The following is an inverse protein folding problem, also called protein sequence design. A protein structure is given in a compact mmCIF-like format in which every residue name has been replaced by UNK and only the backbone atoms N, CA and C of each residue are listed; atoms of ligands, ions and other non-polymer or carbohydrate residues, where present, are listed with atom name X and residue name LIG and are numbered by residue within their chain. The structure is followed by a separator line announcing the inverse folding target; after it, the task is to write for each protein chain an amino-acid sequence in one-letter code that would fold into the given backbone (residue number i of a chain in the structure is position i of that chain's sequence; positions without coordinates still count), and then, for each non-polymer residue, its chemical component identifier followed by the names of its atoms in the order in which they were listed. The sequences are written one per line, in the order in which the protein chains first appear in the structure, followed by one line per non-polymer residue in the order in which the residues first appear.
data_IF_937117805595
#
_entry.id   IF_937117805595
#
_cell.length_a   1.000
_cell.length_b   1.000
_cell.length_c   1.000
_cell.angle_alpha   90.00
_cell.angle_beta   90.00
_cell.angle_gamma   90.00
#
_symmetry.space_group_name_H-M   'P 1'
#
loop_
_entity.id
_entity.type
_entity.pdbx_description
1 polymer ?
#
# COMPACT_ATOMS: atom_id res chain seq x y z
N UNK A 1 49.14 73.69 -87.35
CA UNK A 1 49.79 74.87 -86.83
C UNK A 1 49.93 74.85 -85.62
N UNK A 2 50.82 74.33 -84.66
CA UNK A 2 50.77 75.25 -83.22
C UNK A 2 51.16 76.21 -82.89
N UNK A 3 51.31 77.55 -82.35
CA UNK A 3 52.22 77.46 -81.45
C UNK A 3 52.17 77.86 -79.99
N UNK A 4 52.79 77.17 -78.95
CA UNK A 4 52.90 77.22 -77.86
C UNK A 4 52.42 78.59 -76.93
N UNK A 5 52.20 78.32 -75.48
CA UNK A 5 51.31 78.74 -74.43
C UNK A 5 52.18 79.81 -73.68
N UNK A 6 52.25 80.55 -72.58
CA UNK A 6 50.76 80.31 -71.33
C UNK A 6 50.32 80.69 -70.65
N UNK A 7 49.17 80.30 -69.64
CA UNK A 7 49.34 80.75 -68.56
C UNK A 7 48.01 82.47 -68.37
N UNK A 8 46.72 82.32 -68.41
CA UNK A 8 45.60 82.57 -67.33
C UNK A 8 45.33 82.12 -66.20
N UNK A 9 45.40 82.42 -64.97
CA UNK A 9 44.67 82.18 -63.76
C UNK A 9 44.08 82.62 -63.62
N UNK A 10 42.61 81.81 -63.90
CA UNK A 10 41.54 82.81 -62.68
C UNK A 10 41.19 82.37 -61.35
N UNK A 11 40.89 83.53 -60.90
CA UNK A 11 39.75 84.05 -59.91
C UNK A 11 40.15 83.13 -58.54
N UNK A 12 40.60 83.66 -57.32
CA UNK A 12 39.83 82.97 -56.26
C UNK A 12 39.53 83.79 -55.36
N UNK A 13 38.23 83.48 -54.55
CA UNK A 13 36.78 84.41 -54.26
C UNK A 13 37.54 84.46 -52.65
N UNK A 14 37.08 85.96 -52.05
CA UNK A 14 36.55 86.08 -50.35
C UNK A 14 36.67 85.20 -49.84
N UNK A 15 36.99 85.38 -48.54
CA UNK A 15 36.70 85.14 -47.04
C UNK A 15 36.97 84.69 -46.10
N UNK A 16 37.95 85.38 -45.77
CA UNK A 16 38.69 85.55 -44.63
C UNK A 16 38.22 86.19 -43.48
N UNK A 17 37.68 85.71 -42.76
CA UNK A 17 37.62 86.52 -41.48
C UNK A 17 36.25 86.57 -40.83
N UNK A 18 36.00 85.60 -39.39
CA UNK A 18 35.39 85.49 -38.38
C UNK A 18 35.96 84.70 -37.51
N UNK A 19 36.05 85.52 -36.26
CA UNK A 19 37.13 85.47 -35.25
C UNK A 19 36.93 83.60 -34.77
N UNK A 20 37.48 84.13 -33.25
CA UNK A 20 37.37 82.62 -32.28
C UNK A 20 36.37 82.38 -31.45
N UNK A 21 35.64 82.55 -31.83
CA UNK A 21 33.77 82.51 -31.34
C UNK A 21 33.02 81.27 -31.60
N UNK A 22 33.54 80.12 -32.28
CA UNK A 22 33.51 79.02 -33.04
C UNK A 22 33.79 78.15 -31.67
N UNK A 23 35.15 78.34 -31.02
CA UNK A 23 35.88 77.33 -30.28
C UNK A 23 34.99 77.08 -28.80
N UNK A 24 34.40 78.30 -28.40
CA UNK A 24 33.27 77.95 -27.14
C UNK A 24 32.27 76.90 -26.91
N UNK A 25 31.75 76.30 -28.08
CA UNK A 25 30.42 75.80 -28.24
C UNK A 25 30.57 74.28 -27.85
N UNK A 26 31.68 74.30 -27.54
CA UNK A 26 32.33 72.35 -27.75
C UNK A 26 32.31 72.52 -25.96
N UNK A 27 32.55 73.60 -25.14
CA UNK A 27 32.58 73.11 -23.67
C UNK A 27 31.17 73.45 -22.83
N UNK A 28 29.65 73.34 -23.51
CA UNK A 28 28.70 73.09 -22.69
C UNK A 28 29.00 72.07 -21.59
N UNK A 29 29.57 72.29 -20.09
CA UNK A 29 29.46 70.94 -19.64
C UNK A 29 28.46 69.72 -20.31
N UNK A 30 28.17 68.86 -20.16
CA UNK A 30 27.38 67.82 -19.81
C UNK A 30 27.28 68.21 -18.51
N UNK A 31 25.96 69.05 -18.35
CA UNK A 31 25.14 68.70 -17.00
C UNK A 31 25.92 67.57 -16.17
N UNK A 32 26.71 67.58 -15.54
CA UNK A 32 27.37 66.31 -14.91
C UNK A 32 25.78 66.32 -14.13
N UNK A 33 24.81 65.78 -14.53
CA UNK A 33 23.60 64.43 -13.57
C UNK A 33 24.46 63.93 -12.51
N UNK A 34 24.38 65.10 -11.43
CA UNK A 34 24.71 63.98 -10.32
C UNK A 34 24.04 62.89 -9.92
N UNK A 35 24.52 62.12 -9.03
CA UNK A 35 23.32 61.02 -8.71
C UNK A 35 22.63 61.46 -7.87
N UNK A 36 21.67 60.46 -8.11
CA UNK A 36 21.04 60.68 -6.57
C UNK A 36 21.49 59.64 -5.08
N UNK A 37 20.87 60.27 -4.35
CA UNK A 37 21.47 59.84 -3.23
C UNK A 37 20.26 58.35 -2.46
N UNK A 38 20.39 58.59 -1.63
CA UNK A 38 19.37 57.09 -0.97
C UNK A 38 17.77 57.13 -1.21
N UNK A 39 17.05 56.33 -1.78
CA UNK A 39 15.67 56.32 -2.39
C UNK A 39 15.21 57.00 -1.46
N UNK A 40 13.87 57.38 -1.39
CA UNK A 40 13.30 57.63 -0.16
C UNK A 40 12.34 56.88 0.35
N UNK A 41 11.99 57.26 2.19
CA UNK A 41 11.26 56.27 2.81
C UNK A 41 10.07 55.38 2.30
N UNK A 42 9.46 54.17 2.27
CA UNK A 42 7.72 54.26 2.02
C UNK A 42 7.73 53.21 2.77
N UNK A 43 6.34 53.77 3.42
CA UNK A 43 5.58 52.61 4.58
C UNK A 43 5.62 51.71 4.42
N UNK A 44 5.95 50.38 4.90
CA UNK A 44 5.89 48.64 4.91
C UNK A 44 6.42 48.06 3.73
N UNK A 45 7.37 49.61 3.21
CA UNK A 45 8.33 48.23 1.76
C UNK A 45 10.31 48.88 2.55
N UNK A 46 10.66 47.94 1.66
CA UNK A 46 12.07 48.13 1.90
C UNK A 46 12.67 48.10 0.36
N UNK A 47 14.01 49.25 0.21
CA UNK A 47 14.30 49.00 -1.17
C UNK A 47 15.56 48.32 -1.32
N UNK A 48 15.85 47.73 -2.13
CA UNK A 48 16.81 46.91 -2.42
C UNK A 48 17.70 47.29 -2.77
N UNK A 49 18.64 47.97 -1.98
CA UNK A 49 19.91 48.78 -1.98
C UNK A 49 21.39 48.60 -2.45
N UNK A 50 21.56 46.85 -2.35
CA UNK A 50 22.82 46.27 -2.12
C UNK A 50 24.26 46.93 -1.69
N UNK A 51 23.62 48.04 -0.46
CA UNK A 51 24.88 48.36 0.16
C UNK A 51 25.24 49.43 -0.41
N UNK A 52 24.30 50.00 -1.70
CA UNK A 52 24.85 51.44 -2.54
C UNK A 52 24.69 52.86 -1.67
N UNK A 53 25.54 53.77 -1.85
CA UNK A 53 24.84 55.02 -1.14
C UNK A 53 24.51 55.96 -2.54
N UNK A 54 24.97 55.56 -3.66
CA UNK A 54 25.28 56.48 -4.90
C UNK A 54 24.12 55.88 -6.08
N UNK A 55 22.85 56.34 -6.91
CA UNK A 55 22.61 55.77 -7.39
C UNK A 55 22.85 57.29 -9.16
N UNK A 56 23.05 56.06 -9.93
CA UNK A 56 23.51 56.98 -10.92
C UNK A 56 22.11 57.57 -11.86
N UNK A 57 22.51 58.62 -12.82
CA UNK A 57 20.83 58.79 -13.56
C UNK A 57 20.28 57.95 -14.22
N UNK A 58 19.14 57.49 -14.37
CA UNK A 58 18.20 56.43 -14.86
C UNK A 58 18.25 55.38 -13.99
N UNK A 59 18.83 55.29 -13.04
CA UNK A 59 19.12 54.60 -11.69
C UNK A 59 17.85 53.88 -11.87
N UNK A 60 17.19 52.44 -11.53
CA UNK A 60 15.59 52.31 -10.54
C UNK A 60 15.97 51.61 -9.83
N UNK A 61 15.21 51.84 -8.93
CA UNK A 61 15.29 51.06 -7.21
C UNK A 61 13.70 50.31 -7.11
N UNK A 62 13.29 48.82 -6.94
CA UNK A 62 12.51 48.46 -6.76
C UNK A 62 12.27 48.28 -4.93
N UNK A 63 11.40 48.30 -4.83
CA UNK A 63 10.94 48.23 -3.06
C UNK A 63 10.34 47.23 -3.35
N UNK A 64 10.44 46.05 -2.10
CA UNK A 64 9.82 45.10 -1.43
C UNK A 64 8.87 45.72 -0.33
N UNK A 65 7.61 44.85 -0.09
CA UNK A 65 6.81 45.34 0.94
C UNK A 65 7.72 44.21 2.00
N UNK A 66 7.25 44.54 3.32
CA UNK A 66 7.41 44.43 4.23
C UNK A 66 6.54 42.93 4.60
N UNK A 67 6.68 42.18 5.89
CA UNK A 67 6.12 40.87 6.22
C UNK A 67 4.78 41.62 6.61
N UNK A 68 3.80 40.57 6.07
CA UNK A 68 2.60 40.77 6.09
C UNK A 68 1.87 41.82 5.69
N UNK A 69 2.64 42.48 4.33
CA UNK A 69 1.70 43.23 3.40
C UNK A 69 2.28 42.97 1.59
N UNK A 70 1.28 43.41 1.04
CA UNK A 70 1.41 42.86 -0.45
C UNK A 70 1.18 43.90 -1.54
N UNK A 71 2.25 43.68 -2.43
CA UNK A 71 2.21 45.33 -3.74
C UNK A 71 0.63 44.82 -4.04
N UNK A 72 0.37 46.20 -3.95
CA UNK A 72 -1.36 45.93 -4.10
C UNK A 72 -1.00 46.26 -6.01
N UNK A 73 -1.65 45.36 -6.71
CA UNK A 73 -2.24 45.74 -8.41
C UNK A 73 -2.34 46.66 -8.81
N UNK A 74 -1.73 47.01 -9.90
CA UNK A 74 -1.69 48.50 -10.83
C UNK A 74 -1.11 49.49 -9.94
N UNK A 75 -0.16 49.21 -8.39
CA UNK A 75 0.41 50.87 -8.43
C UNK A 75 1.69 50.32 -8.61
N UNK A 76 2.89 51.57 -8.81
CA UNK A 76 4.49 51.48 -8.99
C UNK A 76 4.89 50.72 -7.66
N UNK A 77 6.37 50.08 -7.51
CA UNK A 77 6.93 49.70 -7.23
C UNK A 77 8.18 49.84 -7.11
N UNK A 78 8.58 50.97 -7.60
CA UNK A 78 9.85 51.59 -7.80
C UNK A 78 10.03 53.09 -8.94
N UNK A 79 11.30 53.33 -7.86
CA UNK A 79 11.54 54.64 -8.56
C UNK A 79 12.99 54.64 -9.29
N UNK A 80 12.65 55.95 -9.87
CA UNK A 80 13.95 56.15 -11.47
C UNK A 80 14.69 57.52 -10.82
N UNK A 81 15.82 57.37 -10.73
CA UNK A 81 16.46 58.83 -10.51
C UNK A 81 16.38 59.40 -11.82
N UNK A 82 15.81 60.82 -11.80
CA UNK A 82 16.38 61.81 -12.74
C UNK A 82 16.37 63.18 -12.34
N UNK A 83 17.30 63.32 -12.94
CA UNK A 83 17.97 65.04 -12.98
C UNK A 83 18.15 64.88 -10.75
N UNK A 84 19.17 64.21 -10.94
CA UNK A 84 19.57 63.87 -9.28
C UNK A 84 18.10 64.19 -7.88
N UNK A 85 17.30 63.95 -9.07
CA UNK A 85 16.02 63.33 -7.73
C UNK A 85 15.27 62.21 -8.39
N UNK A 86 14.73 61.41 -7.38
CA UNK A 86 13.88 60.65 -7.35
C UNK A 86 12.29 60.34 -7.97
N UNK A 87 12.02 59.86 -9.05
CA UNK A 87 10.30 60.04 -9.17
C UNK A 87 9.71 59.65 -7.72
N UNK A 88 8.48 60.65 -8.17
CA UNK A 88 7.26 60.30 -6.98
C UNK A 88 6.71 58.56 -6.67
N UNK A 89 6.63 58.11 -5.41
CA UNK A 89 6.09 56.67 -5.41
C UNK A 89 5.37 57.05 -4.15
N UNK A 90 3.83 56.78 -4.30
CA UNK A 90 2.98 56.63 -3.69
C UNK A 90 3.08 55.08 -3.01
N UNK A 91 2.25 54.95 -1.70
CA UNK A 91 1.90 53.78 -0.89
C UNK A 91 1.49 52.58 -1.86
N UNK A 92 2.07 51.60 -1.59
CA UNK A 92 1.67 50.69 -3.05
C UNK A 92 1.93 49.08 -2.32
N UNK A 93 2.42 49.29 -1.10
CA UNK A 93 1.89 47.93 -0.03
C UNK A 93 0.95 48.35 0.96
N UNK A 94 0.35 47.53 0.91
CA UNK A 94 -1.25 47.02 1.92
C UNK A 94 -1.07 45.70 2.83
N UNK A 95 -1.96 45.70 3.72
CA UNK A 95 -2.24 44.57 4.46
C UNK A 95 -3.20 43.45 3.97
N UNK A 96 -3.00 42.34 4.26
CA UNK A 96 -3.28 41.12 2.95
C UNK A 96 -3.73 39.60 3.31
N UNK A 97 -4.07 39.18 3.53
CA UNK A 97 -4.19 37.44 3.44
C UNK A 97 -2.71 37.06 2.80
N UNK A 98 -2.68 35.67 3.27
CA UNK A 98 -1.60 35.09 2.61
C UNK A 98 -2.04 34.37 1.62
N UNK A 99 -1.47 33.69 0.18
CA UNK A 99 -2.17 32.78 -0.34
C UNK A 99 -3.13 31.75 0.14
N UNK A 100 -4.05 31.55 -0.09
CA UNK A 100 -4.64 30.56 0.59
C UNK A 100 -4.71 29.38 0.55
N UNK A 101 -4.80 28.47 1.67
CA UNK A 101 -4.13 27.30 2.07
C UNK A 101 -4.37 26.41 1.67
N UNK A 102 -3.37 25.38 1.03
CA UNK A 102 -4.02 24.34 0.06
C UNK A 102 -4.62 22.97 0.92
N UNK A 103 -5.81 22.62 0.46
CA UNK A 103 -6.44 21.76 1.19
C UNK A 103 -6.79 20.73 0.52
N UNK A 104 -6.59 19.04 1.22
CA UNK A 104 -6.63 17.59 1.29
C UNK A 104 -7.64 17.37 0.13
N UNK A 105 -8.83 18.13 0.56
CA UNK A 105 -10.18 17.32 -0.09
C UNK A 105 -10.82 18.55 -1.53
N UNK A 106 -9.95 19.61 -1.58
CA UNK A 106 -10.66 20.84 -2.44
C UNK A 106 -9.13 21.58 -2.80
N UNK A 107 -9.80 22.53 -4.45
CA UNK A 107 -8.10 23.03 -4.94
C UNK A 107 -8.93 23.76 -4.83
N UNK A 108 -8.06 25.85 -5.15
CA UNK A 108 -8.77 26.86 -5.27
C UNK A 108 -9.14 26.98 -6.31
N UNK A 109 -10.10 27.68 -6.64
CA UNK A 109 -10.58 27.37 -8.23
C UNK A 109 -9.63 28.45 -9.11
N UNK A 110 -9.43 28.23 -10.53
CA UNK A 110 -8.48 29.02 -11.51
C UNK A 110 -8.31 29.94 -11.30
N UNK A 111 -9.52 30.62 -11.45
CA UNK A 111 -9.82 32.40 -11.27
C UNK A 111 -9.06 32.83 -10.18
N UNK A 112 -8.68 32.10 -8.84
CA UNK A 112 -7.97 32.90 -7.71
C UNK A 112 -6.60 32.51 -7.53
N UNK A 113 -5.89 31.20 -8.15
CA UNK A 113 -4.55 30.58 -8.32
C UNK A 113 -3.41 31.76 -8.57
N UNK A 114 -3.83 32.54 -9.63
CA UNK A 114 -2.91 33.56 -9.95
C UNK A 114 -2.72 34.91 -9.07
N UNK A 115 -3.79 35.17 -8.00
CA UNK A 115 -4.09 36.31 -7.48
C UNK A 115 -2.79 36.42 -6.27
N UNK A 116 -2.40 37.37 -5.87
CA UNK A 116 -1.81 36.83 -4.50
C UNK A 116 -1.81 38.21 -3.91
N UNK A 117 -2.60 39.04 -3.71
CA UNK A 117 -3.12 39.79 -3.09
C UNK A 117 -5.06 40.00 -2.62
N UNK A 118 -5.10 40.06 -1.21
CA UNK A 118 -6.24 39.65 -0.67
C UNK A 118 -6.66 40.19 0.35
N UNK A 119 -7.26 41.49 0.42
CA UNK A 119 -7.48 42.42 1.16
C UNK A 119 -8.81 42.27 2.16
N UNK A 120 -8.84 42.13 3.24
CA UNK A 120 -9.81 42.19 4.70
C UNK A 120 -11.30 41.87 3.36
N UNK A 121 -12.03 41.18 4.02
CA UNK A 121 -13.44 41.19 3.53
C UNK A 121 -13.44 40.20 1.84
N UNK A 122 -11.86 39.61 1.17
CA UNK A 122 -11.90 38.94 0.21
C UNK A 122 -12.23 37.76 0.39
N UNK A 123 -13.56 37.26 -0.56
CA UNK A 123 -13.85 36.08 -0.80
C UNK A 123 -13.30 35.01 -1.64
N UNK A 124 -12.61 33.88 -1.37
CA UNK A 124 -12.26 33.15 -2.49
C UNK A 124 -12.83 31.67 -1.95
N UNK A 125 -13.12 30.61 -3.83
CA UNK A 125 -14.00 29.51 -3.60
C UNK A 125 -13.29 28.47 -4.35
N UNK A 126 -12.93 27.55 -3.38
CA UNK A 126 -12.45 26.08 -3.93
C UNK A 126 -13.56 25.20 -4.59
N UNK A 127 -12.75 24.32 -5.60
CA UNK A 127 -13.69 23.22 -6.14
C UNK A 127 -13.27 21.43 -5.57
N UNK A 128 -13.98 21.03 -5.90
CA UNK A 128 -13.91 19.54 -4.70
C UNK A 128 -12.30 18.87 -5.63
N UNK A 129 -11.42 18.31 -5.15
CA UNK A 129 -10.51 17.95 -5.68
C UNK A 129 -11.18 16.39 -6.60
N UNK A 130 -9.94 15.60 -7.45
CA UNK A 130 -10.99 14.62 -8.08
C UNK A 130 -10.54 13.48 -6.77
N UNK A 131 -11.96 12.40 -6.99
CA UNK A 131 -12.50 11.50 -5.79
C UNK A 131 -13.19 11.78 -4.93
N UNK A 132 -13.32 13.42 -4.62
CA UNK A 132 -14.33 14.21 -3.83
C UNK A 132 -15.64 14.23 -4.21
N UNK A 133 -16.84 14.34 -3.57
CA UNK A 133 -17.98 14.66 -3.82
C UNK A 133 -18.37 16.34 -2.88
N UNK A 134 -19.15 17.00 -3.34
CA UNK A 134 -19.22 18.25 -2.99
C UNK A 134 -20.97 18.12 -2.47
N UNK A 135 -20.66 18.46 -1.14
CA UNK A 135 -21.44 18.57 -0.04
C UNK A 135 -22.14 19.84 -0.06
N UNK A 136 -23.58 20.46 -0.50
CA UNK A 136 -24.45 21.79 -1.18
C UNK A 136 -24.29 22.16 0.32
N UNK A 137 -24.80 21.68 1.07
CA UNK A 137 -24.83 22.33 2.61
C UNK A 137 -24.23 22.95 3.26
N UNK A 138 -22.68 22.92 2.48
CA UNK A 138 -21.79 23.64 3.33
C UNK A 138 -21.00 24.93 2.43
N UNK A 139 -20.64 25.62 3.08
CA UNK A 139 -19.85 26.64 1.83
C UNK A 139 -18.68 26.22 1.49
N UNK A 140 -18.05 26.59 0.43
CA UNK A 140 -16.90 26.27 -0.52
C UNK A 140 -16.00 27.76 -0.51
N UNK A 141 -16.38 28.76 0.45
CA UNK A 141 -15.60 29.71 0.45
C UNK A 141 -15.20 30.07 1.64
N UNK A 142 -14.14 30.78 1.29
CA UNK A 142 -13.57 31.24 2.84
C UNK A 142 -12.70 32.96 2.42
N UNK A 143 -12.63 33.78 3.79
CA UNK A 143 -13.12 35.27 3.88
C UNK A 143 -11.91 35.65 4.51
N UNK A 144 -11.26 36.41 3.58
CA UNK A 144 -9.79 37.09 4.64
C UNK A 144 -10.67 37.89 5.78
N UNK A 145 -10.32 37.60 7.09
CA UNK A 145 -10.54 38.19 8.11
C UNK A 145 -10.43 39.78 8.40
N UNK A 146 -10.51 40.40 9.22
CA UNK A 146 -10.37 41.77 10.18
C UNK A 146 -8.60 41.53 10.35
N UNK A 147 -8.15 40.28 10.99
CA UNK A 147 -6.91 40.60 11.71
C UNK A 147 -5.95 39.47 10.45
N UNK A 148 -6.30 39.43 8.92
CA UNK A 148 -5.30 39.06 7.95
C UNK A 148 -5.29 37.22 7.78
N UNK A 149 -6.39 36.58 8.42
CA UNK A 149 -5.81 34.94 8.86
C UNK A 149 -7.20 34.79 7.72
N UNK A 150 -7.54 34.00 7.33
CA UNK A 150 -8.42 32.79 6.16
C UNK A 150 -9.45 32.61 7.74
N UNK A 151 -10.77 32.70 7.11
CA UNK A 151 -11.59 32.07 7.68
C UNK A 151 -11.33 30.48 7.67
N UNK A 152 -11.71 29.63 8.60
CA UNK A 152 -11.98 28.49 8.79
C UNK A 152 -12.47 27.74 7.52
N UNK A 153 -11.93 26.72 6.87
CA UNK A 153 -12.88 26.05 5.61
C UNK A 153 -13.98 24.87 6.46
N UNK A 154 -15.01 24.90 5.76
CA UNK A 154 -16.05 23.76 5.93
C UNK A 154 -15.54 22.96 5.33
N UNK A 155 -15.85 21.59 6.01
CA UNK A 155 -15.53 20.18 5.04
C UNK A 155 -16.23 19.78 3.98
N UNK A 156 -16.85 21.08 2.92
CA UNK A 156 -17.51 21.03 1.76
C UNK A 156 -17.58 19.88 0.89
N UNK A 157 -16.47 18.98 0.36
CA UNK A 157 -15.80 18.37 -0.21
C UNK A 157 -16.25 16.64 0.63
N UNK A 158 -16.75 15.72 0.69
CA UNK A 158 -16.55 14.63 1.10
C UNK A 158 -15.79 13.04 -0.11
N UNK A 159 -15.06 12.38 0.39
CA UNK A 159 -14.77 11.54 0.07
C UNK A 159 -16.16 10.68 -0.88
N UNK A 160 -15.71 10.77 -2.54
CA UNK A 160 -16.36 9.52 -3.10
C UNK A 160 -16.42 7.95 -2.85
N UNK A 161 -17.42 7.18 -2.74
CA UNK A 161 -16.67 5.83 -2.14
C UNK A 161 -16.98 4.98 -3.63
N UNK A 162 -16.13 4.34 -3.06
CA UNK A 162 -16.09 3.09 -4.43
C UNK A 162 -17.21 2.18 -4.56
N UNK A 163 -17.84 1.33 -5.62
CA UNK A 163 -18.57 0.31 -5.90
C UNK A 163 -18.38 -0.51 -4.45
N UNK A 164 -19.49 -1.07 -4.42
CA UNK A 164 -19.51 -1.97 -3.15
C UNK A 164 -19.23 -3.38 -3.29
N UNK A 165 -17.98 -3.93 -2.89
CA UNK A 165 -17.47 -4.81 -3.27
C UNK A 165 -18.12 -6.19 -3.83
N UNK A 166 -17.75 -6.65 -4.62
CA UNK A 166 -19.25 -7.90 -5.01
C UNK A 166 -18.36 -8.81 -4.29
N UNK A 167 -19.55 -9.98 -3.85
CA UNK A 167 -19.11 -11.70 -3.52
C UNK A 167 -18.00 -12.21 -4.48
N UNK A 168 -16.89 -13.04 -3.52
CA UNK A 168 -16.56 -13.91 -3.96
C UNK A 168 -16.78 -15.49 -3.84
N UNK A 169 -17.33 -16.42 -4.38
CA UNK A 169 -17.45 -17.43 -4.42
C UNK A 169 -16.16 -18.10 -3.86
N UNK A 170 -16.48 -18.51 -2.77
CA UNK A 170 -16.06 -19.87 -1.75
C UNK A 170 -14.71 -18.39 -1.29
N UNK A 171 -15.26 -17.27 -1.17
CA UNK A 171 -13.96 -16.57 -0.19
C UNK A 171 -14.90 -15.16 0.25
N UNK A 172 -14.04 -14.52 0.47
CA UNK A 172 -14.43 -13.66 1.09
C UNK A 172 -13.71 -12.03 0.83
N UNK A 173 -14.53 -11.06 1.09
CA UNK A 173 -13.88 -9.63 1.07
C UNK A 173 -13.86 -8.85 2.57
N UNK A 174 -12.52 -8.77 2.97
CA UNK A 174 -12.47 -7.88 4.18
C UNK A 174 -12.13 -6.60 4.08
N UNK A 175 -13.26 -6.47 4.76
CA UNK A 175 -13.09 -4.20 4.73
C UNK A 175 -13.15 -4.04 5.98
N UNK A 176 -11.68 -3.07 6.26
CA UNK A 176 -10.95 -3.00 7.59
C UNK A 176 -11.58 -1.68 7.50
N UNK A 177 -11.79 -0.92 7.15
CA UNK A 177 -12.50 0.57 7.57
C UNK A 177 -13.56 1.01 6.89
N UNK A 178 -13.58 1.53 5.60
CA UNK A 178 -14.96 1.91 4.90
C UNK A 178 -14.75 1.63 3.02
N UNK A 179 -15.28 1.74 2.51
CA UNK A 179 -15.27 1.45 0.86
C UNK A 179 -14.83 3.27 0.51
N UNK A 180 -14.84 3.86 1.10
CA UNK A 180 -14.44 5.36 0.45
C UNK A 180 -13.27 5.73 -0.55
N UNK A 181 -12.47 7.08 -0.73
CA UNK A 181 -11.57 6.84 -1.63
C UNK A 181 -10.57 7.24 -0.47
N UNK A 182 -9.27 6.15 -1.01
CA UNK A 182 -8.22 5.45 0.14
C UNK A 182 -8.03 4.72 0.76
N UNK A 183 -9.45 4.01 1.01
CA UNK A 183 -9.46 2.39 1.76
C UNK A 183 -8.78 1.62 1.09
N UNK A 184 -8.67 0.42 1.74
CA UNK A 184 -7.86 -0.77 1.04
C UNK A 184 -8.74 -1.50 1.49
N UNK A 185 -9.15 -2.94 0.66
CA UNK A 185 -10.03 -3.98 1.48
C UNK A 185 -8.61 -5.27 0.52
N UNK A 186 -9.11 -6.17 1.60
CA UNK A 186 -8.34 -7.04 1.52
C UNK A 186 -9.16 -8.73 0.83
N UNK A 187 -8.37 -9.39 0.36
CA UNK A 187 -9.44 -10.84 -0.33
C UNK A 187 -8.60 -12.00 0.43
N UNK A 188 -9.67 -13.34 0.70
CA UNK A 188 -9.53 -14.51 1.64
C UNK A 188 -10.50 -15.39 0.62
N UNK A 189 -9.51 -16.79 0.36
CA UNK A 189 -10.53 -18.05 0.36
C UNK A 189 -10.56 -18.95 1.30
N UNK A 190 -11.83 -19.44 0.97
CA UNK A 190 -12.46 -20.28 2.76
C UNK A 190 -11.34 -21.71 2.45
N UNK A 191 -11.46 -22.82 3.51
CA UNK A 191 -10.28 -23.74 3.44
C UNK A 191 -10.70 -24.97 2.14
N UNK A 192 -9.81 -24.96 1.78
CA UNK A 192 -9.94 -25.89 0.30
C UNK A 192 -9.95 -25.27 -0.86
N UNK A 193 -9.63 -24.05 -0.34
CA UNK A 193 -9.55 -22.89 -2.43
C UNK A 193 -8.45 -22.07 -1.80
N UNK A 194 -7.38 -22.46 -3.11
CA UNK A 194 -6.55 -21.15 -3.30
C UNK A 194 -6.71 -19.73 -3.91
N UNK A 195 -6.57 -18.86 -3.42
CA UNK A 195 -6.58 -17.23 -3.98
C UNK A 195 -5.34 -17.03 -5.20
N UNK A 196 -6.26 -16.86 -6.46
CA UNK A 196 -5.77 -16.34 -7.75
C UNK A 196 -6.49 -15.38 -8.22
N UNK A 197 -5.24 -14.41 -8.38
CA UNK A 197 -5.65 -13.17 -8.79
C UNK A 197 -4.68 -12.31 -7.32
N UNK A 198 -5.13 -10.44 -7.10
CA UNK A 198 -5.16 -9.76 -6.14
C UNK A 198 -5.20 -10.66 -4.97
N UNK A 199 -4.43 -10.26 -3.42
CA UNK A 199 -4.18 -10.45 -2.73
C UNK A 199 -5.50 -9.25 -1.48
N UNK A 200 -5.27 -8.24 -2.46
CA UNK A 200 -5.77 -6.76 -1.94
C UNK A 200 -6.49 -6.02 -3.14
N UNK A 201 -7.29 -4.59 -2.88
CA UNK A 201 -7.34 -3.49 -3.83
C UNK A 201 -7.85 -2.55 -2.86
N UNK A 202 -7.12 -1.23 -3.89
CA UNK A 202 -7.52 0.14 -2.82
C UNK A 202 -8.36 0.78 -3.76
N UNK A 203 -8.68 1.75 -3.39
CA UNK A 203 -10.05 2.67 -3.69
C UNK A 203 -9.42 3.88 -4.04
N UNK A 204 -9.28 4.47 -5.16
CA UNK A 204 -8.67 5.05 -6.46
C UNK A 204 -9.73 6.08 -6.81
N UNK A 205 -8.75 7.57 -7.77
CA UNK A 205 -9.32 7.95 -8.60
C UNK A 205 -9.40 7.50 -10.18
N UNK A 206 -10.73 7.22 -10.48
CA UNK A 206 -10.97 6.60 -11.96
C UNK A 206 -11.58 7.63 -13.03
N UNK A 207 -10.77 8.31 -13.78
CA UNK A 207 -11.48 9.85 -14.53
C UNK A 207 -12.01 10.93 -13.37
N UNK A 208 -13.54 10.68 -13.25
CA UNK A 208 -14.29 11.68 -12.47
C UNK A 208 -15.07 10.71 -11.45
N UNK A 209 -14.80 9.58 -11.33
CA UNK A 209 -15.47 8.68 -10.35
C UNK A 209 -14.29 8.40 -9.41
N UNK A 210 -14.65 6.97 -8.59
CA UNK A 210 -13.24 5.84 -7.92
C UNK A 210 -13.73 5.29 -8.23
N UNK A 211 -12.45 3.85 -8.11
CA UNK A 211 -12.86 2.79 -8.46
C UNK A 211 -11.75 1.82 -7.61
N UNK A 212 -11.74 0.50 -7.32
CA UNK A 212 -11.33 -0.25 -7.49
C UNK A 212 -10.09 -0.66 -8.23
N UNK A 213 -8.81 -0.10 -7.38
CA UNK A 213 -7.37 -0.65 -8.45
C UNK A 213 -7.57 -2.04 -8.63
N UNK A 214 -7.49 -3.01 -8.26
CA UNK A 214 -7.41 -4.37 -8.81
C UNK A 214 -8.75 -5.44 -8.72
N UNK A 215 -8.78 -5.78 -9.91
CA UNK A 215 -9.85 -6.92 -10.12
C UNK A 215 -10.78 -7.90 -8.86
N UNK A 216 -11.17 -8.56 -8.59
CA UNK A 216 -11.88 -9.22 -8.01
C UNK A 216 -10.97 -10.67 -8.05
N UNK A 217 -10.93 -11.55 -7.76
CA UNK A 217 -9.58 -12.69 -7.48
C UNK A 217 -10.92 -14.06 -7.57
N UNK A 218 -10.12 -15.21 -8.25
CA UNK A 218 -11.17 -16.49 -7.75
C UNK A 218 -10.67 -17.16 -7.01
N UNK A 219 -11.44 -17.70 -6.40
CA UNK A 219 -10.97 -18.51 -5.34
C UNK A 219 -11.23 -20.21 -6.07
N UNK A 220 -10.13 -20.97 -6.10
CA UNK A 220 -10.00 -22.33 -6.74
C UNK A 220 -10.04 -23.31 -5.72
N UNK A 221 -10.73 -24.62 -6.21
CA UNK A 221 -10.67 -25.45 -5.55
C UNK A 221 -9.76 -26.21 -5.25
N UNK A 222 -8.55 -26.85 -4.29
CA UNK A 222 -7.88 -27.33 -4.09
C UNK A 222 -8.13 -28.77 -3.95
N UNK A 223 -7.15 -29.91 -4.81
CA UNK A 223 -7.87 -31.21 -5.24
C UNK A 223 -6.28 -31.81 -4.81
N UNK A 224 -6.60 -32.87 -3.82
CA UNK A 224 -5.64 -33.49 -3.62
C UNK A 224 -5.08 -34.27 -4.74
N UNK A 225 -3.88 -35.14 -5.16
CA UNK A 225 -3.09 -35.63 -6.05
C UNK A 225 -4.59 -37.15 -5.94
N UNK A 226 -3.96 -37.95 -6.84
CA UNK A 226 -4.59 -39.52 -7.37
C UNK A 226 -4.25 -40.20 -5.85
N UNK A 227 -5.30 -40.95 -5.31
CA UNK A 227 -5.34 -41.45 -3.89
C UNK A 227 -4.06 -43.08 -4.00
N UNK A 228 -3.06 -42.72 -3.29
CA UNK A 228 -1.91 -43.49 -3.05
C UNK A 228 -2.99 -45.08 -3.25
N UNK A 229 -1.89 -45.98 -3.88
CA UNK A 229 -2.30 -47.38 -3.59
C UNK A 229 -2.00 -48.36 -2.79
N UNK A 230 -2.89 -49.73 -2.18
CA UNK A 230 -2.12 -50.07 -0.89
C UNK A 230 -2.07 -51.65 -1.80
N UNK A 231 -0.70 -52.56 -1.59
CA UNK A 231 -0.61 -53.64 -1.86
C UNK A 231 -1.85 -54.40 -1.19
N UNK A 232 -2.16 -55.46 -2.38
CA UNK A 232 -3.46 -56.50 -2.21
C UNK A 232 -4.74 -55.47 -1.71
N UNK A 233 -4.85 -54.26 -2.36
CA UNK A 233 -5.81 -53.53 -1.41
C UNK A 233 -6.16 -53.33 -3.03
N UNK A 234 -7.56 -52.40 -2.53
CA UNK A 234 -8.27 -51.84 -3.95
C UNK A 234 -8.89 -50.22 -3.22
N UNK A 235 -9.78 -49.40 -4.16
CA UNK A 235 -10.70 -48.48 -3.43
C UNK A 235 -11.84 -49.12 -4.54
N UNK A 236 -12.73 -48.39 -2.97
CA UNK A 236 -14.23 -48.91 -3.38
C UNK A 236 -14.74 -48.23 -4.29
N UNK A 237 -14.70 -46.98 -4.20
CA UNK A 237 -15.65 -46.11 -4.93
C UNK A 237 -14.60 -44.48 -5.58
N UNK A 238 -13.68 -45.38 -6.94
CA UNK A 238 -12.60 -44.39 -6.95
C UNK A 238 -13.90 -43.06 -8.17
N UNK A 239 -13.52 -41.91 -7.50
CA UNK A 239 -13.99 -40.82 -7.93
C UNK A 239 -12.75 -39.84 -9.30
N UNK A 240 -12.96 -39.34 -10.01
CA UNK A 240 -11.94 -38.62 -10.84
C UNK A 240 -11.45 -37.44 -10.25
N UNK A 241 -11.73 -37.43 -9.14
CA UNK A 241 -10.64 -36.01 -8.81
C UNK A 241 -11.48 -35.73 -7.26
N UNK A 242 -10.70 -35.57 -5.85
CA UNK A 242 -10.66 -35.39 -4.46
C UNK A 242 -10.61 -33.99 -4.39
N UNK A 243 -11.47 -33.13 -3.50
CA UNK A 243 -11.22 -32.11 -2.76
C UNK A 243 -10.75 -31.74 -1.29
N UNK A 244 -10.83 -30.82 -0.69
CA UNK A 244 -10.47 -30.81 0.51
C UNK A 244 -11.79 -31.72 1.64
N UNK A 245 -11.55 -32.01 2.40
CA UNK A 245 -12.34 -33.08 3.45
C UNK A 245 -13.12 -34.42 2.38
N UNK A 246 -12.54 -34.39 1.55
CA UNK A 246 -13.29 -35.87 0.76
C UNK A 246 -12.36 -37.12 1.32
N UNK A 247 -13.23 -38.50 0.85
CA UNK A 247 -12.37 -39.34 1.49
C UNK A 247 -12.42 -40.57 0.66
N UNK A 248 -11.57 -41.50 0.49
CA UNK A 248 -11.32 -43.15 -0.41
C UNK A 248 -11.53 -43.78 1.24
N UNK A 249 -11.95 -45.03 1.10
CA UNK A 249 -11.89 -45.96 1.51
C UNK A 249 -11.35 -47.35 0.90
N UNK A 250 -10.44 -48.03 1.48
CA UNK A 250 -9.60 -48.51 0.56
C UNK A 250 -10.43 -49.88 1.28
N UNK A 251 -9.88 -51.43 0.69
CA UNK A 251 -10.69 -52.90 0.73
C UNK A 251 -9.50 -53.59 0.29
N UNK A 252 -9.42 -55.20 1.57
CA UNK A 252 -8.01 -55.74 0.91
C UNK A 252 -9.17 -57.01 -0.04
N UNK A 253 -8.30 -56.82 -0.67
CA UNK A 253 -8.39 -58.19 -1.64
C UNK A 253 -8.95 -59.29 -0.90
N UNK A 254 -9.39 -60.28 -1.71
CA UNK A 254 -9.57 -61.96 -0.94
C UNK A 254 -8.34 -62.26 -0.44
N UNK A 255 -8.12 -63.04 1.04
CA UNK A 255 -7.40 -63.77 1.28
C UNK A 255 -6.75 -62.69 2.21
N UNK A 256 -7.02 -61.47 2.04
CA UNK A 256 -6.29 -60.35 2.83
C UNK A 256 -7.12 -59.83 3.78
N UNK A 257 -6.74 -59.29 5.20
CA UNK A 257 -6.80 -58.59 6.16
C UNK A 257 -6.73 -57.12 6.65
N UNK A 258 -7.49 -56.03 6.17
CA UNK A 258 -6.98 -54.50 6.54
C UNK A 258 -6.65 -54.65 7.69
N UNK A 259 -5.45 -54.09 8.08
CA UNK A 259 -5.05 -53.26 9.62
C UNK A 259 -4.49 -51.75 9.23
N UNK A 260 -5.15 -50.65 9.78
CA UNK A 260 -5.01 -49.21 10.29
C UNK A 260 -6.32 -49.07 9.85
N UNK A 261 -6.62 -47.41 9.68
CA UNK A 261 -7.91 -47.01 9.54
C UNK A 261 -8.04 -47.53 7.65
N UNK A 262 -9.58 -47.92 7.99
CA UNK A 262 -9.75 -48.24 5.95
C UNK A 262 -9.50 -46.68 5.75
N UNK A 263 -10.14 -45.88 5.78
CA UNK A 263 -9.90 -44.18 4.99
C UNK A 263 -9.10 -43.16 5.40
N UNK A 264 -8.84 -42.55 4.08
CA UNK A 264 -8.07 -41.36 4.51
C UNK A 264 -8.49 -39.91 3.72
N UNK A 265 -8.61 -38.73 4.49
CA UNK A 265 -9.33 -37.60 3.98
C UNK A 265 -7.93 -36.80 3.32
N UNK A 266 -8.84 -35.88 2.43
CA UNK A 266 -8.16 -34.90 1.65
C UNK A 266 -7.75 -33.52 2.45
N UNK A 267 -6.55 -33.62 2.77
CA UNK A 267 -5.83 -32.08 3.57
C UNK A 267 -5.53 -31.26 2.94
N UNK A 268 -5.25 -29.71 3.44
CA UNK A 268 -4.68 -29.02 2.82
C UNK A 268 -3.94 -28.53 3.51
N UNK A 269 -1.81 -28.04 2.46
CA UNK A 269 -0.98 -27.85 3.33
C UNK A 269 -0.13 -26.64 2.18
N UNK A 270 0.01 -25.32 2.84
CA UNK A 270 0.32 -24.75 1.26
C UNK A 270 -0.17 -24.36 -0.12
N UNK A 271 -1.29 -24.23 0.19
CA UNK A 271 -2.20 -24.08 -0.88
C UNK A 271 -2.24 -25.34 -1.69
N UNK A 272 -1.65 -26.70 -1.32
CA UNK A 272 -1.60 -28.01 -2.10
C UNK A 272 -2.56 -28.99 -1.56
N UNK A 273 -3.15 -29.71 -2.26
CA UNK A 273 -3.53 -31.09 -1.50
C UNK A 273 -2.90 -31.97 -1.02
N UNK A 274 -3.18 -32.41 0.29
CA UNK A 274 -2.49 -33.72 0.77
C UNK A 274 -2.79 -34.77 1.59
N UNK A 275 -2.80 -36.19 1.21
CA UNK A 275 -3.84 -37.24 1.89
C UNK A 275 -3.12 -37.07 3.21
N UNK A 276 -4.65 -37.24 4.23
CA UNK A 276 -4.29 -37.08 5.80
C UNK A 276 -3.06 -38.08 6.69
N UNK A 277 -3.10 -39.48 5.68
CA UNK A 277 -2.52 -40.72 6.09
C UNK A 277 -2.71 -40.79 7.33
N UNK A 278 -2.12 -41.88 8.05
CA UNK A 278 -1.33 -43.18 7.40
C UNK A 278 -2.19 -44.10 6.44
N UNK A 279 -1.31 -45.01 5.55
CA UNK A 279 -2.48 -45.89 4.81
C UNK A 279 -2.50 -47.09 5.47
N UNK A 280 -3.65 -47.93 4.78
CA UNK A 280 -3.80 -49.14 5.86
C UNK A 280 -2.86 -50.28 5.15
N UNK A 281 -2.90 -51.60 5.42
CA UNK A 281 -1.69 -52.16 5.33
C UNK A 281 -2.64 -53.78 5.38
N UNK A 282 -3.04 -54.43 3.65
CA UNK A 282 -3.47 -55.43 3.67
C UNK A 282 -2.44 -56.51 4.11
N UNK A 283 -2.80 -57.58 4.91
CA UNK A 283 -1.95 -59.08 5.50
C UNK A 283 -3.08 -59.88 5.23
N UNK A 284 -1.94 -61.22 4.72
CA UNK A 284 -2.44 -62.22 4.50
C UNK A 284 -3.35 -62.94 5.86
N UNK A 285 -4.95 -63.34 5.48
CA UNK A 285 -5.48 -64.03 6.26
C UNK A 285 -5.03 -64.85 6.94
N UNK A 286 -4.70 -65.10 8.18
CA UNK A 286 -4.34 -66.21 8.90
C UNK A 286 -5.24 -67.53 8.96
N UNK A 287 -5.58 -68.08 7.58
CA UNK A 287 -6.33 -69.47 7.73
C UNK A 287 -5.74 -70.10 8.68
N UNK A 288 -5.88 -70.95 9.93
CA UNK A 288 -5.93 -71.74 10.56
C UNK A 288 -6.62 -72.85 9.52
N UNK A 289 -6.19 -73.58 8.91
CA UNK A 289 -7.41 -75.37 8.66
C UNK A 289 -8.39 -75.84 9.39
N UNK A 290 -8.99 -75.37 9.13
CA UNK A 290 -10.54 -76.03 10.00
C UNK A 290 -10.45 -77.73 9.47
N UNK A 291 -9.69 -78.62 10.04
CA UNK A 291 -10.08 -80.20 10.08
C UNK A 291 -11.22 -80.40 10.21
N UNK A 292 -12.02 -80.62 9.50
CA UNK A 292 -12.93 -81.79 8.83
C UNK A 292 -13.28 -82.48 10.26
N UNK A 293 -14.11 -82.55 11.38
CA UNK A 293 -14.37 -83.25 12.61
C UNK A 293 -14.47 -84.68 11.46
N UNK A 294 -13.96 -85.74 11.78
CA UNK A 294 -14.41 -87.13 11.23
C UNK A 294 -15.31 -87.37 11.78
N UNK A 295 -16.81 -88.11 10.42
CA UNK A 295 -18.41 -88.80 10.82
C UNK A 295 -17.60 -90.19 11.18
N UNK A 296 -17.47 -90.18 12.47
CA UNK A 296 -17.28 -92.19 12.80
C UNK A 296 -19.06 -92.95 12.07
N UNK A 297 -18.84 -93.78 11.45
CA UNK A 297 -19.48 -94.51 11.02
C UNK A 297 -19.52 -95.75 11.64
N UNK A 298 -20.57 -95.92 12.79
CA UNK A 298 -20.81 -97.32 13.42
C UNK A 298 -21.17 -98.64 12.67
N UNK A 299 -20.25 -99.24 12.79
CA UNK A 299 -20.13 -100.71 12.00
C UNK A 299 -20.87 -101.55 13.45
N UNK A 300 -21.98 -102.10 13.01
CA UNK A 300 -22.59 -103.18 14.26
C UNK A 300 -21.88 -104.53 14.91
N UNK A 301 -21.46 -104.28 15.79
CA UNK A 301 -20.47 -105.84 16.15
C UNK A 301 -21.90 -106.97 16.46
N UNK A 302 -20.97 -108.00 16.25
CA UNK A 302 -21.85 -109.25 16.43
C UNK A 302 -21.39 -109.75 18.17
N UNK A 303 -22.52 -110.34 18.72
CA UNK A 303 -22.20 -110.63 19.84
C UNK A 303 -21.72 -111.64 20.06
N UNK A 304 -20.31 -111.83 21.29
CA UNK A 304 -20.07 -112.55 22.07
C UNK A 304 -19.66 -112.61 23.60
N UNK A 305 -21.25 -113.25 24.57
CA UNK A 305 -21.04 -113.72 25.56
C UNK A 305 -20.00 -113.33 26.61
N UNK A 306 -20.51 -113.22 27.55
CA UNK A 306 -20.15 -112.66 29.04
C UNK A 306 -19.25 -113.91 29.96
N UNK A 307 -18.59 -113.21 30.34
CA UNK A 307 -17.69 -114.15 32.28
C UNK A 307 -17.89 -112.75 32.95
N UNK A 308 -18.23 -113.34 34.68
CA UNK A 308 -18.42 -111.93 35.36
C UNK A 308 -17.35 -111.93 36.37
N UNK A 309 -17.13 -110.40 36.40
CA UNK A 309 -17.11 -110.08 38.07
C UNK A 309 -16.01 -110.19 39.16
N UNK A 310 -15.61 -109.11 39.73
CA UNK A 310 -15.34 -108.75 41.09
C UNK A 310 -14.62 -107.29 41.01
N UNK A 311 -15.32 -106.61 41.60
CA UNK A 311 -14.84 -105.36 42.48
C UNK A 311 -14.37 -105.44 44.03
N UNK A 312 -13.23 -105.03 44.21
CA UNK A 312 -13.40 -104.58 45.29
C UNK A 312 -13.15 -102.32 45.35
N UNK A 313 -13.57 -101.93 46.53
CA UNK A 313 -13.45 -100.47 46.58
C UNK A 313 -12.84 -100.47 47.82
N UNK A 314 -12.59 -99.30 48.14
CA UNK A 314 -11.66 -98.39 49.51
C UNK A 314 -10.32 -98.43 49.50
N UNK A 315 -9.62 -97.52 49.59
CA UNK A 315 -9.73 -96.56 51.03
C UNK A 315 -8.41 -95.45 50.54
N UNK A 316 -9.05 -94.18 50.56
CA UNK A 316 -8.18 -92.42 50.67
C UNK A 316 -7.47 -92.80 51.91
N UNK A 317 -6.32 -92.22 51.85
CA UNK A 317 -5.62 -91.38 52.86
C UNK A 317 -4.52 -90.72 52.99
N UNK A 318 -3.36 -89.62 52.72
CA UNK A 318 -2.36 -89.26 53.18
C UNK A 318 -1.85 -88.25 52.33
N UNK A 319 -2.10 -86.62 52.60
CA UNK A 319 -1.01 -85.87 52.67
C UNK A 319 0.29 -85.57 53.80
N UNK A 320 0.75 -85.41 53.68
CA UNK A 320 1.27 -83.94 53.26
C UNK A 320 2.90 -83.24 52.85
N UNK A 321 3.06 -82.26 52.27
CA UNK A 321 3.88 -81.00 53.20
C UNK A 321 5.00 -81.31 52.26
N UNK A 322 5.77 -80.31 51.00
CA UNK A 322 7.23 -79.44 50.46
C UNK A 322 7.02 -78.33 50.42
N UNK A 323 7.51 -77.57 51.14
CA UNK A 323 7.74 -75.65 51.08
C UNK A 323 9.06 -75.59 50.53
N UNK A 324 8.91 -74.21 49.80
CA UNK A 324 10.17 -73.32 49.44
C UNK A 324 10.50 -72.96 47.78
N UNK A 325 9.96 -71.30 48.46
CA UNK A 325 10.52 -70.34 48.46
C UNK A 325 11.11 -69.39 46.86
N UNK A 326 10.49 -68.26 46.87
CA UNK A 326 10.72 -67.01 45.91
C UNK A 326 12.64 -66.44 46.34
N UNK A 327 13.10 -65.95 45.53
CA UNK A 327 12.65 -64.48 45.61
C UNK A 327 13.08 -63.35 44.59
N UNK A 328 12.58 -62.25 44.44
CA UNK A 328 12.23 -61.31 43.62
C UNK A 328 13.61 -60.46 42.66
N UNK A 329 13.37 -59.77 42.05
CA UNK A 329 14.21 -58.56 41.74
C UNK A 329 13.04 -57.43 40.78
N UNK A 330 12.96 -56.25 41.19
CA UNK A 330 12.26 -55.07 40.76
C UNK A 330 12.76 -54.04 40.01
N UNK A 331 12.38 -53.74 39.35
CA UNK A 331 12.91 -51.94 38.58
C UNK A 331 12.03 -51.28 38.24
N UNK A 332 11.29 -49.89 38.91
CA UNK A 332 10.50 -48.89 38.35
C UNK A 332 11.46 -47.97 37.13
N UNK A 333 10.71 -47.27 36.60
CA UNK A 333 11.23 -45.74 36.37
C UNK A 333 9.88 -45.14 35.57
N UNK A 334 9.73 -44.22 36.12
CA UNK A 334 8.63 -43.28 35.73
C UNK A 334 9.56 -42.13 34.92
N UNK A 335 8.96 -41.00 33.68
CA UNK A 335 8.97 -39.62 33.46
C UNK A 335 8.20 -39.45 33.07
N UNK A 336 7.67 -37.75 33.06
CA UNK A 336 6.44 -37.08 32.42
C UNK A 336 7.72 -35.95 31.82
N UNK A 337 7.58 -35.58 30.61
CA UNK A 337 8.12 -34.19 30.23
C UNK A 337 6.74 -33.49 29.40
N UNK A 338 6.53 -32.22 30.01
CA UNK A 338 5.63 -31.34 29.40
C UNK A 338 6.68 -30.62 28.85
N UNK A 339 6.16 -30.02 27.48
CA UNK A 339 7.47 -28.98 27.32
C UNK A 339 6.34 -28.19 26.49
N UNK A 340 6.52 -26.66 27.03
CA UNK A 340 5.49 -25.51 26.32
C UNK A 340 6.12 -24.99 25.34
N UNK A 341 4.79 -24.47 24.54
CA UNK A 341 4.99 -23.65 22.79
C UNK A 341 5.43 -21.70 23.30
N UNK A 342 6.56 -21.86 23.15
CA UNK A 342 6.81 -20.27 23.31
C UNK A 342 6.32 -19.34 22.03
N UNK A 343 5.60 -18.15 22.44
CA UNK A 343 4.93 -17.15 21.38
C UNK A 343 6.50 -16.70 20.43
N UNK A 344 6.12 -16.22 19.40
CA UNK A 344 7.65 -15.35 18.81
C UNK A 344 7.16 -14.05 18.66
N UNK A 345 8.27 -13.17 19.02
CA UNK A 345 8.27 -11.83 19.24
C UNK A 345 8.09 -11.00 18.02
N UNK A 346 7.57 -9.65 17.93
CA UNK A 346 7.31 -8.46 17.12
C UNK A 346 8.58 -8.31 16.72
N UNK A 347 8.86 -8.35 15.19
CA UNK A 347 9.93 -7.78 14.52
C UNK A 347 9.34 -5.92 14.36
N UNK A 348 9.66 -4.98 14.87
CA UNK A 348 9.61 -3.87 14.04
C UNK A 348 10.85 -3.01 13.18
N UNK A 349 10.44 -2.96 12.18
CA UNK A 349 11.59 -2.50 11.27
C UNK A 349 11.47 -0.73 11.59
N UNK A 350 12.47 0.24 11.94
CA UNK A 350 12.49 1.34 11.76
C UNK A 350 13.15 2.03 10.51
N UNK A 351 11.81 2.48 9.80
CA UNK A 351 12.63 3.25 8.33
C UNK A 351 12.67 4.70 8.63
N UNK A 352 14.06 5.04 8.65
CA UNK A 352 14.44 6.88 8.92
C UNK A 352 13.75 7.26 7.25
N UNK A 353 13.41 7.99 6.97
CA UNK A 353 13.53 9.17 6.22
C UNK A 353 13.77 10.19 6.14
N UNK A 354 15.25 10.98 5.63
CA UNK A 354 15.49 12.11 5.16
C UNK A 354 15.10 12.38 4.32
N UNK A 355 14.19 13.67 4.12
CA UNK A 355 13.84 14.80 3.08
C UNK A 355 14.00 15.98 3.92
#
# INVERSE_FOLDING_TARGET
MSPVRPRARAVLSLLGGLGPQLLLLLLRPLAASGDCSLPPDVPNAQAALGGLTSFPEKRTVTYKCNRGFVKVPGKADSVICENNKWSELAVFCNRSCDVPTRLLFASLKKSYSQQNYFPEGTTVEYECRQGYIRDPSLSGNITCLQNFVWSKPDRFCKKKSCPKPREIENGHVNITTDILLGATIYFSCNAGYKLVGATFSFCAPVGNTVGWTNEFPECQEILCPEPPKVDHGMIQEKQNSYAYGQSVTYKCMEGFTLHGESSIYCTVKDDQGEWSGPLPQCRETDVTPTVPKSTEVNVPAAKSTAVPRTTPRFHATGTPQGRGSAPSVASTVASALTTHMRTPQHLSFMIHCNW
#
